data_IF_185002491692
#
_entry.id   IF_185002491692
#
_cell.length_a   1.000
_cell.length_b   1.000
_cell.length_c   1.000
_cell.angle_alpha   90.00
_cell.angle_beta   90.00
_cell.angle_gamma   90.00
#
_symmetry.space_group_name_H-M   'P 1'
#
loop_
_entity.id
_entity.type
_entity.pdbx_description
1 polymer ?
#
# COMPACT_ATOMS: atom_id res chain seq x y z
N UNK A 1 -22.38 -21.91 13.96
CA UNK A 1 -22.06 -21.30 12.71
C UNK A 1 -21.76 -21.83 12.45
N UNK A 2 -21.36 -21.53 10.93
CA UNK A 2 -21.49 -22.73 9.73
C UNK A 2 -19.82 -22.82 9.64
N UNK A 3 -19.63 -24.20 9.33
CA UNK A 3 -18.15 -24.50 9.42
C UNK A 3 -17.44 -24.29 8.21
N UNK A 4 -16.37 -23.39 7.89
CA UNK A 4 -15.97 -22.66 6.92
C UNK A 4 -15.01 -23.71 6.38
N UNK A 5 -14.93 -24.24 5.54
CA UNK A 5 -14.13 -25.45 4.84
C UNK A 5 -13.50 -24.62 3.75
N UNK A 6 -11.96 -24.43 4.13
CA UNK A 6 -11.01 -24.24 3.54
C UNK A 6 -10.64 -25.09 2.18
N UNK A 7 -10.05 -24.39 1.62
CA UNK A 7 -9.78 -25.45 -0.45
C UNK A 7 -8.49 -26.05 0.48
N UNK A 8 -7.97 -27.00 -0.47
CA UNK A 8 -6.29 -27.59 -0.32
C UNK A 8 -5.60 -26.29 0.15
N UNK A 9 -5.64 -25.67 -1.06
CA UNK A 9 -4.53 -24.09 -1.21
C UNK A 9 -4.59 -23.10 -0.07
N UNK A 10 -5.56 -23.31 0.24
CA UNK A 10 -5.99 -22.14 1.42
C UNK A 10 -5.13 -22.79 2.83
N UNK A 11 -5.71 -23.99 2.51
CA UNK A 11 -4.75 -24.80 4.07
C UNK A 11 -3.14 -24.87 3.76
N UNK A 12 -2.28 -25.45 2.59
CA UNK A 12 -1.15 -25.23 2.31
C UNK A 12 -0.86 -23.67 3.03
N UNK A 13 -1.47 -22.48 2.62
CA UNK A 13 -1.01 -21.47 2.71
C UNK A 13 -0.57 -21.18 4.43
N UNK A 14 -1.69 -21.28 4.88
CA UNK A 14 -2.00 -21.42 6.59
C UNK A 14 -0.78 -22.32 7.14
N UNK A 15 -0.17 -23.37 6.72
CA UNK A 15 0.44 -24.10 6.99
C UNK A 15 1.87 -24.00 7.03
N UNK A 16 1.84 -23.55 5.86
CA UNK A 16 3.59 -22.67 5.13
C UNK A 16 4.24 -22.53 5.67
N UNK A 17 5.54 -22.83 6.21
CA UNK A 17 6.62 -22.12 7.30
C UNK A 17 7.77 -21.14 6.50
N UNK A 18 7.26 -21.22 5.24
CA UNK A 18 8.10 -20.43 3.81
C UNK A 18 8.28 -18.91 4.80
N UNK A 19 9.45 -18.19 4.39
CA UNK A 19 9.94 -16.79 4.68
C UNK A 19 8.97 -16.31 3.35
N UNK A 20 8.66 -16.08 2.58
CA UNK A 20 8.13 -15.61 1.47
C UNK A 20 7.00 -16.72 1.01
N UNK A 21 5.99 -16.00 0.97
CA UNK A 21 4.41 -16.59 0.25
C UNK A 21 3.80 -15.94 -1.01
N UNK A 22 4.30 -16.23 -2.46
CA UNK A 22 3.47 -15.89 -2.99
C UNK A 22 2.18 -16.62 -3.58
N UNK A 23 0.75 -15.55 -3.94
CA UNK A 23 -0.08 -16.01 -3.82
C UNK A 23 -1.28 -15.43 -4.83
N UNK A 24 -1.07 -16.64 -6.52
CA UNK A 24 -1.59 -15.95 -7.06
C UNK A 24 -3.39 -16.13 -6.93
N UNK A 25 -4.13 -14.78 -7.23
CA UNK A 25 -5.72 -15.62 -6.80
C UNK A 25 -6.41 -14.63 -7.62
N UNK A 26 -7.79 -15.14 -7.84
CA UNK A 26 -8.80 -14.15 -8.48
C UNK A 26 -9.28 -13.55 -7.77
N UNK A 27 -9.84 -12.78 -8.68
CA UNK A 27 -11.15 -11.66 -7.49
C UNK A 27 -12.14 -12.70 -6.94
N UNK A 28 -12.43 -12.49 -5.43
CA UNK A 28 -13.33 -13.10 -4.74
C UNK A 28 -12.77 -14.47 -4.04
N UNK A 29 -11.57 -15.05 -4.44
CA UNK A 29 -11.17 -16.40 -3.86
C UNK A 29 -10.94 -15.71 -2.63
N UNK A 30 -11.06 -14.73 -1.71
CA UNK A 30 -10.97 -15.57 -0.15
C UNK A 30 -9.57 -14.86 -0.16
N UNK A 31 -8.68 -13.82 -0.48
CA UNK A 31 -7.57 -13.66 -0.51
C UNK A 31 -7.31 -12.68 1.19
N UNK A 32 -8.30 -11.96 1.43
CA UNK A 32 -8.43 -11.25 2.64
C UNK A 32 -9.11 -12.06 3.61
N UNK A 33 -9.32 -12.82 3.73
CA UNK A 33 -10.01 -14.00 4.49
C UNK A 33 -8.71 -14.96 5.21
N UNK A 34 -8.19 -15.37 4.28
CA UNK A 34 -6.82 -16.38 4.27
C UNK A 34 -6.05 -15.34 4.91
N UNK A 35 -5.83 -14.46 4.71
CA UNK A 35 -4.70 -13.05 5.79
C UNK A 35 -5.54 -13.22 6.86
N UNK A 36 -6.72 -12.83 7.29
CA UNK A 36 -7.29 -12.92 8.38
C UNK A 36 -7.24 -13.77 9.16
N UNK A 37 -6.74 -15.40 8.62
CA UNK A 37 -7.09 -16.66 9.56
C UNK A 37 -5.23 -16.41 9.54
N UNK A 38 -4.67 -16.12 9.31
CA UNK A 38 -3.14 -16.14 9.29
C UNK A 38 -2.43 -15.37 10.29
N UNK A 39 -3.31 -14.46 10.34
CA UNK A 39 -3.20 -12.99 11.50
C UNK A 39 -4.10 -13.79 13.10
N UNK A 40 -5.24 -14.53 12.80
CA UNK A 40 -5.74 -15.17 14.07
C UNK A 40 -4.82 -16.24 14.51
N UNK A 41 -4.05 -17.11 14.11
CA UNK A 41 -3.48 -18.56 13.86
C UNK A 41 -2.14 -17.76 14.78
N UNK A 42 -1.88 -16.51 14.85
CA UNK A 42 -0.38 -16.00 15.18
C UNK A 42 -0.42 -15.25 16.20
N UNK A 43 -2.00 -15.25 17.37
CA UNK A 43 -2.05 -13.83 18.02
C UNK A 43 -0.32 -13.48 18.94
N UNK A 44 0.83 -14.23 18.69
CA UNK A 44 1.70 -13.32 19.60
C UNK A 44 2.32 -12.73 18.60
N UNK A 45 2.48 -12.76 17.19
CA UNK A 45 3.02 -12.16 16.20
C UNK A 45 2.57 -10.72 16.05
N UNK A 46 3.32 -9.40 15.83
CA UNK A 46 3.14 -8.64 15.58
C UNK A 46 2.85 -8.56 13.71
N UNK A 47 1.95 -7.93 13.09
CA UNK A 47 1.13 -8.68 12.00
C UNK A 47 0.93 -6.73 11.10
N UNK A 48 1.82 -6.29 10.05
CA UNK A 48 1.60 -5.61 9.67
C UNK A 48 0.75 -5.65 7.98
N UNK A 49 -0.50 -5.65 7.77
CA UNK A 49 -1.03 -5.28 6.60
C UNK A 49 -1.17 -4.00 5.76
N UNK A 50 -0.06 -4.19 4.57
CA UNK A 50 -0.58 -2.90 3.61
C UNK A 50 -1.94 -2.96 2.68
N UNK A 51 -2.42 -2.07 2.82
CA UNK A 51 -3.37 -1.97 1.78
C UNK A 51 -2.79 -1.04 0.72
N UNK A 52 -3.42 -0.89 -0.20
CA UNK A 52 -3.55 0.09 -1.90
C UNK A 52 -4.25 0.88 -1.51
N UNK A 53 -5.34 1.20 -0.89
CA UNK A 53 -6.07 2.45 -0.74
C UNK A 53 -6.50 2.91 0.78
N UNK A 54 -7.35 3.79 0.63
CA UNK A 54 -7.86 3.81 1.95
C UNK A 54 -9.27 3.10 2.32
N UNK A 55 -10.05 2.47 1.04
CA UNK A 55 -11.22 2.13 1.54
C UNK A 55 -10.63 0.16 2.05
N UNK A 56 -9.89 -0.02 0.96
CA UNK A 56 -9.59 -1.22 1.32
C UNK A 56 -8.60 -1.19 2.85
N UNK A 57 -8.24 -0.43 3.78
CA UNK A 57 -7.52 -0.23 4.98
C UNK A 57 -8.88 -0.29 5.78
N UNK A 58 -10.10 0.38 5.21
CA UNK A 58 -11.00 0.70 6.39
C UNK A 58 -11.79 -0.61 6.76
N UNK A 59 -11.93 -1.56 5.25
CA UNK A 59 -12.62 -2.82 5.59
C UNK A 59 -11.22 -3.63 6.06
N UNK A 60 -10.32 -3.54 5.95
CA UNK A 60 -9.11 -4.76 6.40
C UNK A 60 -9.16 -3.99 8.13
N UNK A 61 -9.59 -2.98 8.66
CA UNK A 61 -9.20 -2.58 10.16
C UNK A 61 -10.45 -3.38 10.50
N UNK A 62 -11.50 -3.28 9.97
CA UNK A 62 -12.68 -4.23 10.64
C UNK A 62 -12.42 -5.45 10.82
N UNK A 63 -11.85 -6.44 10.19
CA UNK A 63 -11.33 -7.79 10.05
C UNK A 63 -10.39 -8.56 10.41
N UNK A 64 -9.25 -7.64 10.71
CA UNK A 64 -7.94 -7.94 11.43
C UNK A 64 -8.27 -8.04 12.63
N UNK A 65 -7.27 -8.98 13.09
CA UNK A 65 -7.18 -8.46 15.08
C UNK A 65 -6.43 -8.12 14.99
N UNK A 66 -6.30 -7.43 16.66
CA UNK A 66 -5.69 -6.37 17.53
C UNK A 66 -4.31 -6.59 17.22
N UNK A 67 -3.90 -7.63 16.79
CA UNK A 67 -1.99 -7.87 16.74
C UNK A 67 -1.93 -7.55 15.20
N UNK A 68 -2.45 -6.96 14.72
CA UNK A 68 -2.42 -6.50 12.92
C UNK A 68 -2.27 -5.02 12.95
N UNK A 69 -1.33 -4.39 12.37
CA UNK A 69 -1.54 -3.17 12.19
C UNK A 69 -1.68 -2.92 10.94
N UNK A 70 -2.71 -2.12 10.50
CA UNK A 70 -4.11 -2.27 8.86
C UNK A 70 -3.51 0.02 8.63
N UNK A 71 -2.43 -0.54 7.44
CA UNK A 71 -2.21 0.75 6.80
C UNK A 71 -2.11 0.71 5.30
N UNK A 72 -2.08 1.89 4.83
CA UNK A 72 -2.08 2.06 3.43
C UNK A 72 -0.34 2.21 2.99
N UNK A 73 0.20 2.12 1.65
CA UNK A 73 1.62 1.70 1.92
C UNK A 73 2.18 3.30 1.24
N UNK A 74 1.67 4.44 0.73
CA UNK A 74 1.68 5.63 0.89
C UNK A 74 1.48 6.31 2.43
N UNK A 75 0.57 5.88 3.36
CA UNK A 75 0.71 6.57 4.43
C UNK A 75 2.13 5.42 5.23
N UNK A 76 2.77 4.24 5.00
CA UNK A 76 4.17 3.56 5.39
C UNK A 76 5.00 4.54 4.82
N UNK A 77 4.80 5.31 3.57
CA UNK A 77 6.07 5.84 2.88
C UNK A 77 6.03 7.06 3.34
N UNK A 78 4.73 7.72 4.01
CA UNK A 78 4.55 9.34 4.18
C UNK A 78 5.16 9.24 5.84
N UNK A 79 5.38 7.94 6.58
CA UNK A 79 6.15 7.81 7.77
C UNK A 79 7.45 8.21 7.90
N UNK A 80 8.02 7.36 6.76
CA UNK A 80 9.02 7.02 6.47
C UNK A 80 9.80 8.66 6.13
N UNK A 81 9.55 9.22 5.06
CA UNK A 81 9.96 10.57 4.79
C UNK A 81 9.80 11.56 5.83
N UNK A 82 9.03 11.13 6.68
CA UNK A 82 8.37 12.34 7.96
C UNK A 82 9.69 12.19 8.53
N UNK A 83 9.98 11.08 9.37
CA UNK A 83 11.12 10.93 9.90
C UNK A 83 12.63 11.07 9.01
N UNK A 84 13.17 10.86 7.91
CA UNK A 84 13.56 11.58 7.36
C UNK A 84 14.15 13.44 7.26
N UNK A 85 13.30 14.03 7.78
CA UNK A 85 12.43 15.60 7.71
C UNK A 85 12.37 16.24 6.26
N UNK A 86 12.35 15.51 5.72
CA UNK A 86 11.74 15.88 4.67
C UNK A 86 10.50 17.30 4.86
N UNK A 87 10.51 17.82 3.72
CA UNK A 87 9.19 19.12 3.91
C UNK A 87 8.49 18.40 2.83
N UNK A 88 7.26 17.65 2.62
CA UNK A 88 6.47 17.04 2.10
C UNK A 88 5.72 18.20 1.20
N UNK A 89 5.54 18.74 -0.25
CA UNK A 89 4.66 19.77 -0.86
C UNK A 89 3.55 18.84 -1.10
N UNK A 90 2.17 18.80 -1.16
CA UNK A 90 1.48 18.09 -1.52
C UNK A 90 0.46 18.89 -2.54
N UNK A 91 0.69 20.19 -3.27
CA UNK A 91 0.33 20.78 -4.19
C UNK A 91 1.51 21.00 -5.42
N UNK A 92 2.59 20.40 -5.92
CA UNK A 92 3.56 21.21 -6.55
C UNK A 92 3.02 21.61 -7.99
N UNK A 93 3.47 22.91 -8.34
CA UNK A 93 2.73 23.36 -9.03
C UNK A 93 3.66 24.45 -9.73
N UNK A 94 4.05 24.53 -11.33
CA UNK A 94 4.26 26.12 -11.53
C UNK A 94 5.42 27.26 -11.09
N UNK A 95 4.58 27.58 -10.01
CA UNK A 95 5.36 28.79 -9.07
C UNK A 95 6.73 27.79 -8.33
N UNK A 96 6.33 26.56 -7.54
CA UNK A 96 7.47 25.81 -7.18
C UNK A 96 8.20 25.55 -8.18
N UNK A 97 8.17 25.17 -9.08
CA UNK A 97 9.20 25.21 -10.30
C UNK A 97 10.30 26.37 -10.72
N UNK A 98 9.40 27.13 -11.01
CA UNK A 98 9.74 28.89 -11.27
C UNK A 98 10.72 29.02 -10.06
N UNK A 99 10.57 28.70 -8.94
CA UNK A 99 11.18 29.05 -7.52
C UNK A 99 12.23 28.06 -7.60
N UNK A 100 12.35 26.97 -7.62
CA UNK A 100 12.97 25.99 -7.74
C UNK A 100 14.22 25.91 -9.05
N UNK A 101 14.00 26.25 -9.87
CA UNK A 101 14.51 26.33 -10.90
C UNK A 101 15.30 27.37 -11.58
N UNK A 102 14.63 28.63 -10.85
CA UNK A 102 14.89 29.89 -11.58
C UNK A 102 14.20 30.25 -13.18
N UNK A 103 13.06 29.49 -13.21
CA UNK A 103 12.29 29.50 -14.63
C UNK A 103 11.36 30.55 -14.44
N UNK A 104 11.50 31.67 -15.86
CA UNK A 104 10.57 32.80 -15.42
C UNK A 104 9.63 32.27 -16.49
N UNK A 105 9.96 31.53 -17.49
CA UNK A 105 9.25 31.00 -18.59
C UNK A 105 7.82 30.10 -18.02
N UNK A 106 6.35 30.73 -18.20
CA UNK A 106 5.16 30.04 -17.59
C UNK A 106 5.08 28.62 -18.74
N UNK A 107 5.10 29.01 -19.91
CA UNK A 107 4.98 27.97 -21.08
C UNK A 107 6.04 26.49 -20.39
N UNK A 108 7.33 26.71 -20.13
CA UNK A 108 8.30 25.57 -19.38
C UNK A 108 7.65 24.97 -17.98
N UNK A 109 7.36 26.12 -17.40
CA UNK A 109 6.80 25.59 -15.89
C UNK A 109 5.91 24.66 -16.29
N UNK A 110 5.12 25.05 -17.31
CA UNK A 110 3.73 23.99 -17.35
C UNK A 110 4.79 22.54 -18.18
N UNK A 111 5.09 23.07 -19.43
CA UNK A 111 5.96 21.24 -19.66
C UNK A 111 6.40 21.04 -18.99
N UNK A 112 7.46 21.21 -17.84
CA UNK A 112 8.04 20.69 -16.64
C UNK A 112 7.19 19.67 -15.54
N UNK A 113 6.24 20.07 -15.35
CA UNK A 113 4.77 19.79 -14.45
C UNK A 113 3.82 18.51 -15.93
N UNK A 114 3.95 18.87 -16.81
CA UNK A 114 3.31 17.97 -17.32
C UNK A 114 4.02 16.74 -17.06
N UNK A 115 5.43 16.59 -18.08
CA UNK A 115 6.45 15.73 -17.84
C UNK A 115 6.43 15.06 -16.79
N UNK A 116 6.74 15.71 -15.85
CA UNK A 116 6.59 14.64 -14.21
C UNK A 116 5.34 14.12 -14.30
N UNK A 117 4.21 14.57 -14.55
CA UNK A 117 2.63 13.96 -14.29
C UNK A 117 3.02 12.26 -15.19
N UNK A 118 3.69 12.47 -16.29
CA UNK A 118 3.68 11.56 -17.52
C UNK A 118 4.55 10.30 -16.71
N UNK A 119 5.73 10.93 -16.23
CA UNK A 119 6.76 9.85 -15.62
C UNK A 119 6.04 9.57 -14.77
N UNK A 120 5.38 9.70 -13.48
CA UNK A 120 4.88 9.40 -12.10
C UNK A 120 3.41 8.24 -12.93
N UNK A 121 2.92 8.38 -14.23
CA UNK A 121 2.02 7.56 -14.76
C UNK A 121 2.49 6.37 -15.69
N UNK A 122 3.79 6.55 -15.77
CA UNK A 122 4.18 5.54 -16.82
C UNK A 122 4.63 4.14 -15.87
N UNK A 123 4.47 2.91 -16.24
CA UNK A 123 5.14 1.43 -16.08
C UNK A 123 6.37 1.89 -16.24
N UNK A 124 7.53 2.53 -16.55
CA UNK A 124 8.79 2.36 -17.38
C UNK A 124 9.71 2.70 -16.01
N UNK A 125 9.88 1.84 -15.01
CA UNK A 125 10.66 2.12 -14.13
C UNK A 125 11.46 0.35 -14.31
#
# INVERSE_FOLDING_TARGET
MPKITLSQEQEAILASEEKYICCQAYAGSGKTFILTQLAKRNPDKRILYLAYNKGIQTEASQKFPSNTKVITTHAMAYRYLKNLKYKMKFNFNGFDVARLLNITSVQLQFLIIETLNKFYRSDDY
#
